data_IF_846704378494
#
_entry.id   IF_846704378494
#
_cell.length_a   1.000
_cell.length_b   1.000
_cell.length_c   1.000
_cell.angle_alpha   90.00
_cell.angle_beta   90.00
_cell.angle_gamma   90.00
#
_symmetry.space_group_name_H-M   'P 1'
#
loop_
_entity.id
_entity.type
_entity.pdbx_description
1 polymer ?
#
# COMPACT_ATOMS: atom_id res chain seq x y z
N UNK A 1 -6.36 -13.08 -43.45
CA UNK A 1 -5.26 -13.05 -42.21
C UNK A 1 -6.00 -12.93 -41.25
N UNK A 2 -6.22 -14.30 -40.57
CA UNK A 2 -6.86 -14.73 -39.21
C UNK A 2 -6.39 -14.10 -37.84
N UNK A 3 -7.34 -12.90 -37.75
CA UNK A 3 -7.27 -12.17 -36.47
C UNK A 3 -7.76 -13.01 -35.20
N UNK A 4 -7.55 -12.94 -33.86
CA UNK A 4 -8.26 -13.60 -33.04
C UNK A 4 -9.35 -12.31 -32.85
N UNK A 5 -10.70 -13.11 -32.27
CA UNK A 5 -12.10 -12.39 -32.33
C UNK A 5 -11.90 -11.53 -31.19
N UNK A 6 -12.44 -10.29 -31.49
CA UNK A 6 -11.80 -8.91 -30.20
C UNK A 6 -12.73 -7.93 -31.16
N UNK A 7 -11.67 -6.81 -30.51
CA UNK A 7 -12.85 -5.12 -31.08
C UNK A 7 -11.06 -4.45 -30.46
N UNK A 8 -10.70 -3.49 -31.57
CA UNK A 8 -9.76 -2.49 -31.00
C UNK A 8 -10.46 -1.35 -31.24
N UNK A 9 -10.40 -0.01 -30.23
CA UNK A 9 -10.79 0.93 -29.87
C UNK A 9 -9.58 2.02 -30.40
N UNK A 10 -9.76 2.58 -31.13
CA UNK A 10 -8.34 3.97 -31.29
C UNK A 10 -8.66 5.27 -31.05
N UNK A 11 -8.84 5.78 -30.07
CA UNK A 11 -8.83 7.08 -29.62
C UNK A 11 -7.73 7.99 -29.79
N UNK A 12 -7.67 8.79 -30.68
CA UNK A 12 -6.92 10.17 -31.14
C UNK A 12 -7.17 11.84 -30.78
N UNK A 13 -6.59 12.31 -30.18
CA UNK A 13 -6.67 14.02 -30.03
C UNK A 13 -8.14 14.07 -29.34
N UNK A 14 -8.39 13.18 -28.21
CA UNK A 14 -9.68 13.33 -27.05
C UNK A 14 -9.37 15.16 -26.79
N UNK A 15 -10.70 15.43 -27.05
CA UNK A 15 -11.18 17.11 -26.82
C UNK A 15 -10.65 17.75 -27.95
N UNK A 16 -10.89 17.34 -29.52
CA UNK A 16 -10.25 17.99 -30.08
C UNK A 16 -11.74 18.82 -30.97
N UNK A 17 -12.57 18.57 -30.67
CA UNK A 17 -13.73 19.16 -30.99
C UNK A 17 -14.48 19.58 -29.61
N UNK A 18 -14.22 19.39 -28.35
CA UNK A 18 -14.63 20.18 -27.18
C UNK A 18 -13.45 20.92 -26.37
N UNK A 19 -12.82 22.04 -26.58
CA UNK A 19 -11.60 22.62 -26.01
C UNK A 19 -12.21 23.46 -24.41
N UNK A 20 -13.61 23.64 -24.48
CA UNK A 20 -14.19 23.68 -23.02
C UNK A 20 -13.54 22.55 -22.11
N UNK A 21 -13.43 20.87 -22.20
CA UNK A 21 -13.42 19.71 -21.82
C UNK A 21 -12.03 19.96 -21.42
N UNK A 22 -11.48 20.48 -22.50
CA UNK A 22 -9.54 20.39 -22.66
C UNK A 22 -9.14 20.59 -21.22
N UNK A 23 -9.71 21.99 -20.87
CA UNK A 23 -9.63 22.87 -19.79
C UNK A 23 -9.75 22.50 -18.97
N UNK A 24 -10.51 21.73 -17.72
CA UNK A 24 -10.80 20.71 -17.06
C UNK A 24 -9.37 19.76 -17.15
N UNK A 25 -8.80 19.07 -17.73
CA UNK A 25 -7.60 18.52 -17.57
C UNK A 25 -6.64 18.51 -16.60
N UNK A 26 -6.33 17.95 -15.66
CA UNK A 26 -4.88 18.05 -14.60
C UNK A 26 -3.91 17.95 -15.24
N UNK A 27 -2.67 17.77 -14.45
CA UNK A 27 -1.21 17.48 -15.37
C UNK A 27 -1.24 15.83 -16.13
N UNK A 28 -0.70 15.56 -16.89
CA UNK A 28 -1.10 14.28 -17.11
C UNK A 28 -0.20 13.31 -16.22
N UNK A 29 0.36 13.63 -15.24
CA UNK A 29 0.97 12.41 -13.92
C UNK A 29 -0.57 12.13 -12.92
N UNK A 30 -1.46 13.37 -12.89
CA UNK A 30 -2.53 13.62 -12.38
C UNK A 30 -3.79 12.40 -13.16
N UNK A 31 -4.06 12.89 -14.48
CA UNK A 31 -5.07 12.10 -15.33
C UNK A 31 -4.26 10.87 -15.36
N UNK A 32 -3.06 10.31 -15.46
CA UNK A 32 -2.40 9.01 -15.56
C UNK A 32 -2.49 8.18 -14.10
N UNK A 33 -2.56 9.15 -12.82
CA UNK A 33 -3.40 8.41 -11.54
C UNK A 33 -4.94 8.26 -11.30
N UNK A 34 -5.64 8.57 -11.75
CA UNK A 34 -6.64 8.57 -11.96
C UNK A 34 -7.09 7.58 -13.06
N UNK A 35 -6.56 7.60 -13.73
CA UNK A 35 -6.83 6.02 -14.83
C UNK A 35 -6.38 4.70 -14.51
N UNK A 36 -5.31 4.98 -13.58
CA UNK A 36 -4.62 4.28 -12.88
C UNK A 36 -5.60 3.50 -12.24
N UNK A 37 -6.15 4.13 -11.16
CA UNK A 37 -6.98 4.17 -9.70
C UNK A 37 -8.44 3.56 -10.59
N UNK A 38 -8.83 3.68 -11.57
CA UNK A 38 -9.73 3.09 -12.36
C UNK A 38 -9.76 1.88 -12.79
N UNK A 39 -8.24 1.35 -13.34
CA UNK A 39 -8.34 0.10 -14.06
C UNK A 39 -8.33 -0.56 -12.52
N UNK A 40 -7.61 0.02 -11.37
CA UNK A 40 -7.39 -0.70 -10.10
C UNK A 40 -8.83 -1.44 -9.63
N UNK A 41 -9.73 -0.43 -9.83
CA UNK A 41 -11.34 -0.96 -9.71
C UNK A 41 -12.28 -1.42 -10.26
N UNK A 42 -11.73 -1.26 -11.46
CA UNK A 42 -12.36 -2.24 -12.30
C UNK A 42 -11.89 -3.82 -12.27
N UNK A 43 -10.64 -4.06 -11.96
CA UNK A 43 -10.15 -5.01 -12.05
C UNK A 43 -10.60 -5.86 -10.83
N UNK A 44 -10.47 -4.82 -9.25
CA UNK A 44 -11.20 -5.92 -8.30
C UNK A 44 -12.76 -6.12 -8.52
N UNK A 45 -13.57 -5.07 -9.47
CA UNK A 45 -15.17 -5.79 -9.51
C UNK A 45 -15.13 -6.71 -10.41
N UNK A 46 -14.23 -7.18 -11.49
CA UNK A 46 -14.38 -8.23 -12.59
C UNK A 46 -13.06 -8.89 -12.63
N UNK A 47 -12.99 -10.06 -11.25
CA UNK A 47 -11.67 -10.87 -11.52
C UNK A 47 -12.04 -11.66 -12.59
N UNK A 48 -12.95 -11.71 -13.40
CA UNK A 48 -12.91 -13.25 -14.21
C UNK A 48 -12.50 -12.93 -15.22
N UNK A 49 -11.64 -11.03 -15.53
CA UNK A 49 -11.80 -10.49 -16.54
C UNK A 49 -10.20 -10.07 -16.47
N UNK A 50 -9.12 -10.94 -17.37
CA UNK A 50 -7.82 -10.31 -17.43
C UNK A 50 -7.57 -9.40 -18.15
N UNK A 51 -7.26 -8.19 -17.00
CA UNK A 51 -6.81 -7.00 -17.33
C UNK A 51 -5.28 -6.67 -17.77
N UNK A 52 -4.87 -5.52 -18.48
CA UNK A 52 -3.53 -5.49 -18.97
C UNK A 52 -3.72 -3.61 -19.21
N UNK A 53 -2.63 -3.24 -17.99
CA UNK A 53 -3.12 -1.57 -18.64
C UNK A 53 -1.50 -1.40 -18.62
N UNK A 54 -1.46 -0.47 -19.89
CA UNK A 54 0.11 -0.03 -20.20
C UNK A 54 0.03 1.35 -20.22
N UNK A 55 0.80 2.08 -19.79
CA UNK A 55 1.37 3.05 -19.68
C UNK A 55 2.35 3.81 -20.17
N UNK A 56 3.12 4.56 -20.66
CA UNK A 56 4.01 4.84 -21.41
C UNK A 56 5.12 3.85 -21.90
N UNK A 57 4.36 2.76 -22.51
CA UNK A 57 5.06 1.38 -22.84
C UNK A 57 5.10 0.84 -21.84
N UNK A 58 5.23 0.89 -20.42
CA UNK A 58 5.57 0.40 -19.23
C UNK A 58 3.96 -0.54 -19.17
N UNK A 59 4.05 -1.71 -18.53
CA UNK A 59 3.08 -2.26 -17.78
C UNK A 59 3.09 -2.07 -16.51
N UNK A 60 1.95 -1.58 -15.97
CA UNK A 60 1.41 -1.30 -14.44
C UNK A 60 0.50 -1.70 -13.76
N UNK A 61 -0.18 -2.69 -15.11
CA UNK A 61 -1.32 -3.86 -14.09
C UNK A 61 -1.89 -4.91 -14.77
N UNK A 62 -1.49 -5.83 -14.55
CA UNK A 62 -1.89 -7.34 -15.29
C UNK A 62 -2.45 -8.38 -14.48
N UNK A 63 -3.62 -8.61 -14.54
CA UNK A 63 -4.17 -9.47 -13.84
C UNK A 63 -5.12 -10.88 -14.82
N UNK A 64 -4.97 -12.14 -13.74
CA UNK A 64 -5.08 -13.42 -14.52
C UNK A 64 -6.31 -13.43 -15.41
N UNK A 65 -7.80 -12.75 -14.89
CA UNK A 65 -8.81 -13.34 -15.28
C UNK A 65 -9.53 -14.61 -14.68
N UNK A 66 -8.79 -14.70 -13.76
CA UNK A 66 -8.95 -16.74 -12.91
C UNK A 66 -9.90 -16.45 -11.71
N UNK A 67 -11.18 -15.62 -11.81
CA UNK A 67 -12.03 -15.19 -10.83
C UNK A 67 -11.40 -15.45 -9.11
N UNK A 68 -10.53 -15.15 -9.34
CA UNK A 68 -9.76 -15.13 -7.83
C UNK A 68 -9.85 -13.20 -7.13
N UNK A 69 -10.42 -12.82 -6.27
CA UNK A 69 -10.43 -11.72 -5.76
C UNK A 69 -9.25 -11.59 -5.39
N UNK A 70 -8.51 -12.63 -4.80
CA UNK A 70 -6.91 -12.48 -3.56
C UNK A 70 -6.20 -11.90 -4.88
N UNK A 71 -6.16 -12.96 -5.99
CA UNK A 71 -4.74 -13.03 -6.84
C UNK A 71 -5.34 -11.12 -7.46
N UNK A 72 -6.04 -10.76 -7.68
CA UNK A 72 -6.23 -9.47 -7.72
C UNK A 72 -5.56 -8.13 -7.08
N UNK A 73 -6.21 -8.57 -5.66
CA UNK A 73 -5.25 -7.89 -4.70
C UNK A 73 -4.48 -8.00 -4.95
N UNK A 74 -3.58 -9.14 -4.93
CA UNK A 74 -2.23 -9.52 -4.65
C UNK A 74 -1.37 -9.21 -5.72
N UNK A 75 -2.02 -8.88 -7.32
CA UNK A 75 -1.51 -8.17 -8.55
C UNK A 75 -1.50 -6.54 -8.25
N UNK A 76 -2.56 -6.07 -7.46
CA UNK A 76 -2.61 -4.48 -7.24
C UNK A 76 -1.95 -4.17 -6.29
N UNK A 77 -1.97 -4.83 -5.18
CA UNK A 77 -1.48 -3.39 -3.60
C UNK A 77 -0.76 -4.71 -3.36
N UNK A 78 0.00 -5.74 -4.12
CA UNK A 78 1.04 -6.76 -3.35
C UNK A 78 1.15 -7.52 -2.43
N UNK A 79 2.30 -8.27 -2.41
CA UNK A 79 2.36 -9.94 -1.14
C UNK A 79 1.88 -9.29 0.03
N UNK A 80 2.18 -8.28 0.53
CA UNK A 80 2.20 -7.62 2.12
C UNK A 80 0.45 -7.49 2.27
N UNK A 81 -0.21 -7.03 1.31
CA UNK A 81 -1.49 -6.78 1.59
C UNK A 81 -2.43 -8.00 1.67
N UNK A 82 -2.11 -8.97 0.38
CA UNK A 82 -2.75 -10.12 0.08
C UNK A 82 -2.17 -11.28 1.22
N UNK A 83 -1.27 -10.71 2.34
CA UNK A 83 -1.15 -12.03 3.28
C UNK A 83 -2.01 -11.88 4.21
N UNK A 84 -1.86 -10.45 4.18
CA UNK A 84 -2.89 -9.57 5.76
C UNK A 84 -4.60 -9.89 5.47
N UNK A 85 -5.04 -9.96 4.71
CA UNK A 85 -6.61 -10.18 4.21
C UNK A 85 -7.01 -11.43 5.22
N UNK A 86 -8.59 -10.83 5.70
CA UNK A 86 -9.55 -12.05 6.48
C UNK A 86 -10.56 -12.09 5.41
N UNK A 87 -10.99 -13.27 4.85
CA UNK A 87 -12.00 -13.78 3.79
C UNK A 87 -13.37 -13.27 4.69
N UNK A 88 -14.25 -12.90 4.04
CA UNK A 88 -15.54 -12.29 4.69
C UNK A 88 -16.80 -13.05 3.33
N UNK A 89 -17.84 -13.90 3.97
CA UNK A 89 -18.30 -13.97 3.07
C UNK A 89 -19.89 -14.48 4.38
N UNK A 90 -21.35 -13.78 4.07
CA UNK A 90 -22.16 -13.60 4.96
C UNK A 90 -23.45 -13.17 3.64
N UNK A 91 -24.45 -14.32 3.68
CA UNK A 91 -25.71 -14.12 3.02
C UNK A 91 -27.09 -14.33 3.61
N UNK A 92 -27.37 -13.25 3.68
CA UNK A 92 -29.31 -12.67 4.37
C UNK A 92 -30.35 -12.92 3.07
N UNK A 93 -31.16 -12.67 3.94
CA UNK A 93 -33.05 -12.84 2.93
C UNK A 93 -32.70 -11.66 1.61
N UNK A 94 -31.53 -10.39 1.91
CA UNK A 94 -31.73 -9.55 0.74
C UNK A 94 -30.68 -8.82 0.60
N UNK A 95 -29.84 -9.34 1.21
CA UNK A 95 -28.65 -9.25 0.44
C UNK A 95 -26.98 -10.10 0.69
N UNK A 96 -25.99 -10.55 -0.15
CA UNK A 96 -25.01 -11.11 -0.12
C UNK A 96 -23.84 -10.62 -0.06
N UNK A 97 -22.89 -10.72 1.07
CA UNK A 97 -21.84 -9.89 0.90
C UNK A 97 -20.55 -10.72 1.13
N UNK A 98 -19.55 -10.61 -0.05
CA UNK A 98 -18.29 -11.60 0.01
C UNK A 98 -17.36 -10.51 -0.37
N UNK A 99 -16.35 -11.02 0.16
CA UNK A 99 -14.86 -10.40 -0.31
C UNK A 99 -13.64 -10.58 0.60
N UNK A 100 -12.89 -9.52 1.47
CA UNK A 100 -12.04 -9.12 2.15
C UNK A 100 -11.80 -8.36 2.88
N UNK A 101 -11.19 -8.16 3.99
CA UNK A 101 -10.97 -7.19 5.03
C UNK A 101 -9.73 -7.16 5.17
N UNK A 102 -8.87 -6.65 5.86
CA UNK A 102 -7.29 -6.53 6.27
C UNK A 102 -7.22 -6.45 7.63
N UNK A 103 -6.41 -7.20 8.08
CA UNK A 103 -5.96 -7.14 9.61
C UNK A 103 -5.43 -5.73 9.62
N UNK A 104 -5.35 -5.07 11.12
CA UNK A 104 -5.11 -3.77 11.38
C UNK A 104 -4.13 -3.56 11.00
N UNK A 105 -3.07 -4.29 10.85
CA UNK A 105 -1.38 -4.23 10.60
C UNK A 105 -0.90 -3.57 9.49
N UNK A 106 -2.13 -3.82 8.40
CA UNK A 106 -2.52 -3.11 6.96
C UNK A 106 -2.95 -1.56 6.76
N UNK A 107 -3.41 -0.98 7.34
CA UNK A 107 -4.14 0.23 7.99
C UNK A 107 -3.25 1.02 7.31
N UNK A 108 -3.80 2.02 6.48
CA UNK A 108 -3.85 3.68 6.27
C UNK A 108 -3.95 4.58 6.72
N UNK A 109 -3.38 6.04 6.46
CA UNK A 109 -4.08 7.08 7.14
C UNK A 109 -4.64 7.96 5.96
N UNK A 110 -5.59 7.25 5.09
CA UNK A 110 -6.05 7.51 3.66
C UNK A 110 -7.17 6.19 3.81
N UNK A 111 -8.15 7.06 2.96
CA UNK A 111 -9.62 6.02 2.57
C UNK A 111 -9.26 5.18 1.40
N UNK A 112 -7.85 5.50 0.58
CA UNK A 112 -7.48 4.63 -0.76
C UNK A 112 -7.80 3.27 -0.63
N UNK A 113 -8.08 1.96 -0.21
CA UNK A 113 -7.97 1.39 0.25
C UNK A 113 -9.26 0.33 0.81
N UNK A 114 -10.19 1.25 0.75
CA UNK A 114 -11.62 0.98 1.00
C UNK A 114 -12.34 0.78 -0.51
N UNK A 115 -13.20 -0.43 -1.02
CA UNK A 115 -13.11 -0.72 -2.01
C UNK A 115 -14.43 -1.47 -1.93
N UNK A 116 -15.88 -0.69 -2.23
CA UNK A 116 -16.82 -1.88 -2.34
C UNK A 116 -17.73 -1.37 -3.54
N UNK A 117 -18.55 -2.82 -4.09
CA UNK A 117 -19.17 -2.98 -5.24
C UNK A 117 -20.40 -2.90 -4.92
N UNK A 118 -21.30 -2.82 -5.70
CA UNK A 118 -22.83 -3.29 -5.43
C UNK A 118 -22.89 -3.63 -7.04
N UNK A 119 -23.60 -4.81 -7.13
CA UNK A 119 -23.93 -5.65 -7.84
C UNK A 119 -22.82 -5.46 -9.66
N UNK A 120 -21.52 -5.30 -8.72
CA UNK A 120 -20.37 -5.33 -9.89
C UNK A 120 -20.27 -3.85 -9.90
N UNK A 121 -21.05 -2.86 -9.13
CA UNK A 121 -20.50 -1.40 -9.25
C UNK A 121 -19.34 -0.91 -8.54
N UNK A 122 -18.76 0.14 -8.77
CA UNK A 122 -18.01 0.61 -7.50
C UNK A 122 -18.87 1.47 -7.16
N UNK A 123 -19.04 1.88 -5.84
CA UNK A 123 -19.74 2.87 -5.26
C UNK A 123 -19.47 3.78 -4.20
N UNK A 124 -19.29 4.44 -3.74
CA UNK A 124 -19.18 5.46 -2.47
C UNK A 124 -20.51 6.25 -1.71
N UNK A 125 -20.47 5.09 -0.19
CA UNK A 125 -21.96 5.38 0.53
C UNK A 125 -21.53 5.65 1.71
N UNK A 126 -21.77 6.66 2.40
CA UNK A 126 -21.49 6.88 4.13
C UNK A 126 -22.35 5.96 5.29
N UNK A 127 -22.98 5.16 4.57
CA UNK A 127 -23.55 4.40 5.39
C UNK A 127 -22.61 2.69 5.58
N UNK A 128 -22.28 2.17 4.52
CA UNK A 128 -21.11 1.20 4.41
C UNK A 128 -19.62 1.44 4.91
N UNK A 129 -18.95 2.84 4.96
CA UNK A 129 -18.37 3.31 5.33
C UNK A 129 -18.02 3.56 6.98
N UNK A 130 -19.27 4.06 7.47
CA UNK A 130 -19.82 4.11 8.74
C UNK A 130 -20.21 2.53 9.80
N UNK A 131 -20.64 1.89 9.13
CA UNK A 131 -20.52 0.39 9.31
C UNK A 131 -19.20 -0.58 9.42
N UNK A 132 -18.21 0.31 8.26
CA UNK A 132 -17.04 -0.35 8.48
C UNK A 132 -16.15 0.20 9.43
N UNK A 133 -16.08 1.66 9.22
CA UNK A 133 -15.50 1.96 10.76
C UNK A 133 -15.84 1.63 12.23
N UNK A 134 -16.87 1.83 12.32
CA UNK A 134 -17.68 1.50 13.66
C UNK A 134 -16.91 -0.34 13.76
N UNK A 135 -16.86 -0.85 12.98
CA UNK A 135 -16.88 -2.55 12.86
C UNK A 135 -15.29 -2.89 13.14
N UNK A 136 -14.22 -1.79 13.19
CA UNK A 136 -12.84 -1.76 12.82
C UNK A 136 -12.36 -0.82 14.56
N UNK A 137 -13.72 -0.35 14.89
CA UNK A 137 -13.61 0.25 16.27
C UNK A 137 -13.04 -0.54 17.74
N UNK A 138 -11.97 0.12 17.89
CA UNK A 138 -11.09 -1.03 19.05
C UNK A 138 -10.02 -2.05 18.72
N UNK A 139 -10.14 -2.13 17.13
CA UNK A 139 -8.76 -2.98 16.71
C UNK A 139 -7.38 -1.45 15.91
N UNK A 140 -8.55 -0.16 15.30
CA UNK A 140 -7.62 0.78 14.84
C UNK A 140 -6.99 1.66 15.72
N UNK A 141 -6.06 2.39 15.48
CA UNK A 141 -5.71 3.36 16.06
C UNK A 141 -6.78 5.11 15.42
N UNK A 142 -7.01 6.15 16.07
CA UNK A 142 -7.36 6.82 15.89
C UNK A 142 -6.57 7.71 14.47
N UNK A 143 -7.69 7.83 13.16
CA UNK A 143 -7.16 7.84 11.93
C UNK A 143 -6.33 7.34 10.70
N UNK A 144 -6.56 6.02 11.44
CA UNK A 144 -6.09 4.64 10.35
C UNK A 144 -7.42 4.14 9.68
N UNK A 145 -7.54 3.78 8.91
CA UNK A 145 -8.65 3.30 8.12
C UNK A 145 -7.92 1.97 7.43
N UNK A 146 -9.13 1.24 7.39
CA UNK A 146 -8.29 -0.24 6.65
C UNK A 146 -8.54 -0.73 5.37
N UNK A 147 -8.19 -2.05 4.97
CA UNK A 147 -8.09 -2.44 3.68
C UNK A 147 -9.36 -2.82 3.69
N UNK A 148 -10.52 -2.69 2.33
CA UNK A 148 -11.61 -3.38 2.59
C UNK A 148 -12.10 -3.88 0.69
N UNK A 149 -11.96 -4.65 0.84
CA UNK A 149 -12.71 -5.19 -0.73
C UNK A 149 -14.16 -5.43 -0.83
N UNK A 150 -15.15 -5.40 -0.70
CA UNK A 150 -16.47 -5.74 -0.25
C UNK A 150 -16.86 -5.97 -1.69
N UNK A 151 -17.71 -7.20 -2.18
CA UNK A 151 -18.90 -7.37 -3.38
C UNK A 151 -20.02 -7.55 -2.39
N UNK A 152 -21.16 -6.70 -2.82
CA UNK A 152 -22.44 -6.86 -2.09
C UNK A 152 -23.41 -7.30 -3.53
N UNK A 153 -24.15 -8.07 -3.05
CA UNK A 153 -25.17 -8.49 -4.57
C UNK A 153 -26.60 -8.73 -3.87
N UNK A 154 -27.25 -7.36 -4.31
CA UNK A 154 -28.86 -7.11 -3.65
C UNK A 154 -29.60 -7.12 -4.83
N UNK A 155 -31.40 -7.14 -4.50
CA UNK A 155 -32.04 -6.78 -5.41
C UNK A 155 -32.52 -5.31 -5.81
N UNK A 156 -32.79 -4.93 -6.76
CA UNK A 156 -32.57 -4.12 -7.46
C UNK A 156 -33.95 -2.90 -6.74
N UNK A 157 -34.95 -3.93 -6.34
CA UNK A 157 -35.99 -2.63 -5.36
C UNK A 157 -35.81 -2.37 -4.22
N UNK A 158 -33.97 -2.77 -3.88
CA UNK A 158 -33.92 -2.23 -2.40
C UNK A 158 -32.67 -1.29 -2.44
N UNK A 159 -32.26 -1.21 -4.35
CA UNK A 159 -31.18 -0.05 -4.27
C UNK A 159 -31.72 1.17 -5.23
N UNK A 160 -31.65 2.34 -5.13
CA UNK A 160 -31.43 3.03 -6.20
C UNK A 160 -30.03 3.64 -6.50
N UNK A 161 -29.75 3.98 -7.55
CA UNK A 161 -28.77 3.77 -8.57
C UNK A 161 -28.87 5.40 -9.02
N UNK A 162 -29.71 5.88 -9.50
CA UNK A 162 -29.76 6.79 -10.17
C UNK A 162 -29.32 8.27 -9.17
N UNK A 163 -28.71 8.42 -8.44
CA UNK A 163 -28.39 9.47 -7.51
C UNK A 163 -27.48 10.60 -7.90
N UNK A 164 -26.70 9.95 -8.59
CA UNK A 164 -25.94 11.18 -9.29
C UNK A 164 -25.30 10.42 -10.60
N UNK A 165 -25.12 11.42 -11.46
CA UNK A 165 -24.30 11.37 -13.02
C UNK A 165 -23.51 9.97 -13.02
N UNK A 166 -22.50 10.22 -12.38
CA UNK A 166 -20.97 9.46 -12.33
C UNK A 166 -21.85 8.00 -11.52
N UNK A 167 -22.66 7.54 -11.11
CA UNK A 167 -23.91 6.74 -10.57
C UNK A 167 -22.68 5.76 -9.32
N UNK A 168 -21.78 6.70 -8.83
CA UNK A 168 -20.73 5.99 -7.92
C UNK A 168 -21.78 5.96 -6.11
N UNK A 169 -23.23 7.20 -5.72
CA UNK A 169 -23.98 6.85 -5.17
C UNK A 169 -24.75 6.15 -5.21
N UNK A 170 -25.10 5.35 -4.35
CA UNK A 170 -26.75 4.58 -4.15
C UNK A 170 -26.96 5.01 -2.92
N UNK A 171 -28.53 5.31 -3.05
CA UNK A 171 -29.50 5.32 -1.55
C UNK A 171 -30.03 3.83 -1.69
N UNK A 172 -29.90 3.18 -0.30
CA UNK A 172 -30.33 1.95 -0.26
C UNK A 172 -32.12 2.16 0.72
N UNK A 173 -33.23 1.33 0.11
CA UNK A 173 -34.13 1.34 0.84
C UNK A 173 -34.04 0.95 2.41
N UNK A 174 -33.60 0.05 2.64
CA UNK A 174 -33.11 -0.40 4.13
C UNK A 174 -32.05 0.29 5.04
N UNK A 175 -31.93 1.31 4.96
CA UNK A 175 -30.48 1.45 5.32
C UNK A 175 -29.77 1.19 6.56
N UNK A 176 -30.76 0.79 7.39
CA UNK A 176 -30.20 0.07 8.95
C UNK A 176 -30.01 -1.36 9.08
N UNK A 177 -30.66 -1.62 7.84
CA UNK A 177 -30.40 -3.41 7.67
C UNK A 177 -28.94 -4.28 6.91
N UNK A 178 -28.62 -2.60 5.70
CA UNK A 178 -27.43 -2.77 5.09
C UNK A 178 -26.30 -2.71 6.25
N UNK A 179 -26.49 -1.30 7.02
CA UNK A 179 -25.72 -0.77 7.87
C UNK A 179 -25.11 -1.92 9.27
N UNK A 180 -26.50 -2.67 9.33
CA UNK A 180 -26.03 -3.94 10.25
C UNK A 180 -25.36 -5.30 9.80
N UNK A 181 -25.84 -5.38 8.36
CA UNK A 181 -25.49 -6.60 8.02
C UNK A 181 -23.51 -6.19 7.46
N UNK A 182 -23.03 -5.48 7.03
CA UNK A 182 -22.26 -5.07 6.97
C UNK A 182 -21.18 -5.21 8.34
N UNK A 183 -21.69 -3.97 9.06
CA UNK A 183 -21.07 -4.42 10.26
C UNK A 183 -20.66 -5.53 11.24
N UNK A 184 -21.71 -6.49 11.29
CA UNK A 184 -21.65 -7.83 11.63
C UNK A 184 -20.78 -8.53 10.62
N UNK A 185 -20.83 -8.81 9.43
CA UNK A 185 -19.55 -9.40 8.69
C UNK A 185 -18.55 -9.35 8.77
N UNK A 186 -18.18 -7.52 8.77
CA UNK A 186 -16.53 -6.97 8.67
C UNK A 186 -16.24 -7.53 10.46
N UNK A 187 -17.30 -7.42 12.02
CA UNK A 187 -17.08 -7.69 12.95
C UNK A 187 -16.73 -9.38 13.49
N UNK A 188 -17.59 -9.80 12.76
CA UNK A 188 -17.12 -11.61 12.85
C UNK A 188 -15.59 -11.94 12.29
N UNK A 189 -15.34 -11.41 11.11
CA UNK A 189 -13.92 -11.52 10.52
C UNK A 189 -13.08 -10.76 11.62
N UNK A 190 -12.92 -10.50 11.89
CA UNK A 190 -12.22 -9.53 12.97
C UNK A 190 -12.19 -10.26 14.29
N UNK A 191 -13.16 -10.83 14.68
CA UNK A 191 -13.35 -11.58 15.47
C UNK A 191 -12.84 -12.90 16.18
N UNK A 192 -12.86 -13.67 14.39
CA UNK A 192 -12.73 -15.10 14.46
C UNK A 192 -10.69 -15.02 15.18
N UNK A 193 -10.42 -16.17 15.65
CA UNK A 193 -9.06 -16.61 16.49
C UNK A 193 -8.06 -16.62 15.37
N UNK A 194 -7.97 -16.35 14.09
CA UNK A 194 -6.87 -16.35 13.13
C UNK A 194 -6.35 -15.28 13.60
N UNK A 195 -6.44 -13.82 14.26
CA UNK A 195 -5.87 -12.75 13.98
C UNK A 195 -4.33 -13.14 15.45
N UNK A 196 -4.53 -14.44 15.81
CA UNK A 196 -3.27 -14.86 16.77
C UNK A 196 -2.41 -15.92 15.48
N UNK A 197 -1.08 -15.10 15.63
CA UNK A 197 -0.33 -15.60 14.97
C UNK A 197 0.02 -17.04 15.16
N UNK A 198 0.08 -18.03 14.53
CA UNK A 198 0.12 -19.29 14.76
C UNK A 198 1.53 -19.46 14.32
N UNK A 199 2.16 -19.26 15.69
CA UNK A 199 3.79 -19.41 15.63
C UNK A 199 4.34 -20.70 15.39
N UNK A 200 4.14 -21.28 14.45
CA UNK A 200 4.84 -22.71 14.82
C UNK A 200 5.72 -23.17 15.69
N UNK A 201 5.08 -23.85 16.26
CA UNK A 201 6.25 -24.47 17.83
C UNK A 201 6.75 -25.56 17.04
N UNK A 202 7.67 -25.64 16.65
CA UNK A 202 8.65 -26.61 15.56
C UNK A 202 8.92 -27.53 17.11
N UNK A 203 7.90 -28.13 17.22
CA UNK A 203 8.60 -29.25 18.20
C UNK A 203 8.95 -30.71 18.16
N UNK A 204 10.00 -30.10 17.31
CA UNK A 204 11.34 -31.12 17.00
C UNK A 204 11.79 -31.33 18.04
N UNK A 205 11.84 -32.26 18.77
CA UNK A 205 12.77 -32.12 19.82
C UNK A 205 14.47 -31.95 19.82
N UNK A 206 14.44 -31.06 20.48
CA UNK A 206 16.32 -30.62 20.29
C UNK A 206 16.95 -32.29 20.93
N UNK A 207 17.58 -33.40 19.75
CA UNK A 207 18.60 -33.98 20.00
C UNK A 207 19.34 -33.42 21.09
N UNK A 208 19.62 -33.07 21.80
CA UNK A 208 21.01 -33.07 23.01
C UNK A 208 22.28 -33.28 22.00
N UNK A 209 23.04 -32.82 20.96
CA UNK A 209 24.21 -33.52 21.04
C UNK A 209 24.94 -33.15 22.07
N UNK A 210 25.44 -33.55 22.83
CA UNK A 210 26.28 -33.29 23.72
C UNK A 210 27.94 -33.17 22.86
N UNK A 211 27.53 -31.31 22.39
CA UNK A 211 28.99 -31.25 22.12
C UNK A 211 29.39 -30.16 23.09
N UNK A 212 30.81 -31.50 23.65
CA UNK A 212 31.48 -30.63 24.57
C UNK A 212 32.43 -29.76 23.82
N UNK A 213 31.92 -28.68 24.01
CA UNK A 213 32.35 -27.17 24.16
C UNK A 213 33.64 -27.26 24.48
N UNK A 214 35.10 -26.96 24.15
CA UNK A 214 36.03 -26.24 24.51
C UNK A 214 35.80 -25.24 24.05
N UNK A 215 35.77 -24.35 24.73
CA UNK A 215 35.44 -23.21 24.69
C UNK A 215 36.65 -22.23 25.00
N UNK A 216 37.43 -22.05 23.48
CA UNK A 216 38.50 -21.13 23.13
C UNK A 216 37.93 -19.54 23.51
N UNK A 217 38.47 -19.53 24.65
CA UNK A 217 37.72 -17.81 24.44
C UNK A 217 37.98 -16.89 23.20
N UNK A 218 37.02 -16.54 22.63
CA UNK A 218 37.05 -15.64 21.09
C UNK A 218 37.03 -14.13 22.37
N UNK A 219 38.56 -14.00 21.85
CA UNK A 219 38.27 -12.38 22.70
C UNK A 219 37.74 -11.60 22.24
N UNK A 220 37.40 -10.44 23.05
CA UNK A 220 36.19 -9.51 22.60
C UNK A 220 36.34 -8.36 22.20
N UNK A 221 35.40 -8.10 20.67
CA UNK A 221 36.43 -6.60 20.34
C UNK A 221 36.91 -5.65 20.88
N UNK A 222 36.60 -5.43 21.72
CA UNK A 222 37.24 -3.95 22.95
C UNK A 222 38.45 -4.48 23.95
N UNK A 223 38.72 -5.74 23.46
CA UNK A 223 39.44 -6.14 24.41
C UNK A 223 40.80 -5.80 23.01
N UNK A 224 40.88 -6.52 22.38
CA UNK A 224 41.76 -6.05 21.29
C UNK A 224 42.09 -4.67 21.26
N UNK A 225 41.21 -3.53 21.33
CA UNK A 225 41.59 -2.21 21.15
C UNK A 225 42.17 -1.40 22.41
N UNK A 226 42.21 -2.27 23.52
CA UNK A 226 42.53 -2.45 25.07
C UNK A 226 44.12 -2.78 24.90
N UNK A 227 44.35 -3.83 24.46
CA UNK A 227 45.62 -4.36 24.68
C UNK A 227 46.69 -3.13 23.85
N UNK A 228 46.19 -3.02 22.72
CA UNK A 228 47.13 -2.10 21.76
C UNK A 228 47.49 -0.87 21.88
N UNK A 229 46.18 -0.14 22.79
CA UNK A 229 46.39 1.39 23.62
C UNK A 229 47.60 0.80 24.75
N UNK A 230 47.36 -0.08 25.72
CA UNK A 230 48.31 -0.21 26.49
C UNK A 230 49.98 -0.58 26.40
N UNK A 231 49.90 -1.16 25.07
CA UNK A 231 51.02 -1.54 24.46
C UNK A 231 52.03 -0.34 24.02
N UNK A 232 51.14 0.89 23.30
CA UNK A 232 51.66 1.98 22.84
C UNK A 232 51.57 2.67 24.38
N UNK A 233 51.25 2.90 25.30
CA UNK A 233 51.64 3.60 26.73
C UNK A 233 52.87 2.84 27.00
N UNK A 234 53.38 1.79 26.68
CA UNK A 234 54.95 0.95 27.55
C UNK A 234 56.25 1.42 26.80
N UNK A 235 55.35 2.24 25.66
CA UNK A 235 57.17 2.55 24.72
C UNK A 235 57.67 3.97 25.15
N UNK A 236 59.01 3.78 25.32
CA UNK A 236 59.91 4.86 26.06
C UNK A 236 59.77 5.95 25.24
N UNK A 237 59.29 7.12 25.91
CA UNK A 237 59.09 8.20 25.34
C UNK A 237 60.64 8.81 24.86
N UNK A 238 60.90 8.96 23.38
CA UNK A 238 62.03 9.36 22.71
C UNK A 238 61.55 10.92 22.23
N UNK A 239 62.46 11.70 23.09
CA UNK A 239 62.54 13.12 22.48
C UNK A 239 62.42 13.56 21.39
N UNK A 240 61.45 14.26 20.65
CA UNK A 240 62.12 14.96 19.45
C UNK A 240 61.95 16.01 19.99
N UNK A 241 63.46 16.25 19.07
CA UNK A 241 63.71 17.91 19.51
C UNK A 241 62.89 19.19 18.42
N UNK A 242 63.23 20.22 19.11
CA UNK A 242 61.85 21.24 18.48
C UNK A 242 62.26 21.83 17.41
N UNK A 243 61.04 21.55 16.45
CA UNK A 243 60.93 21.94 14.79
C UNK A 243 60.86 24.16 15.08
N UNK A 244 61.43 24.10 14.35
CA UNK A 244 62.02 25.68 13.81
C UNK A 244 60.86 26.70 13.97
N UNK A 245 60.48 27.80 14.23
CA UNK A 245 59.46 28.66 14.44
C UNK A 245 59.17 29.03 13.33
N UNK A 246 57.71 28.98 12.09
CA UNK A 246 57.27 29.32 11.29
C UNK A 246 57.01 31.02 11.02
N UNK A 247 57.59 31.78 9.92
CA UNK A 247 57.59 32.58 9.52
C UNK A 247 56.33 33.04 8.57
N UNK A 248 55.48 34.03 8.85
CA UNK A 248 54.12 34.43 8.16
C UNK A 248 54.69 35.28 6.70
N UNK A 249 54.18 34.99 5.98
CA UNK A 249 54.56 35.47 4.94
C UNK A 249 53.34 36.53 4.50
N UNK A 250 54.07 37.99 4.33
CA UNK A 250 53.15 39.25 4.38
C UNK A 250 52.38 39.34 3.29
N UNK A 251 51.55 40.06 3.50
CA UNK A 251 50.56 40.24 2.84
C UNK A 251 51.19 41.78 1.83
N UNK A 252 50.28 41.98 0.58
CA UNK A 252 50.77 42.72 -0.31
C UNK A 252 49.20 43.22 -0.71
N UNK A 253 48.60 43.61 -0.27
CA UNK A 253 47.13 44.58 -1.28
C UNK A 253 48.07 45.49 -2.42
N UNK A 254 46.97 46.10 -3.32
CA UNK A 254 46.74 46.91 -4.27
C UNK A 254 45.82 46.43 -4.74
N UNK A 255 44.71 47.69 -4.69
CA UNK A 255 44.26 48.61 -4.75
C UNK A 255 43.99 48.73 -6.39
N UNK A 256 42.92 49.23 -7.06
CA UNK A 256 42.35 50.38 -8.28
C UNK A 256 41.64 49.76 -9.47
N UNK A 257 40.46 50.35 -8.90
CA UNK A 257 39.51 51.08 -9.76
C UNK A 257 39.09 50.88 -10.92
N UNK A 258 37.45 51.60 -10.85
CA UNK A 258 37.39 52.29 -12.21
C UNK A 258 37.00 51.86 -13.29
N UNK A 259 36.13 51.93 -13.38
CA UNK A 259 34.85 52.39 -15.17
C UNK A 259 33.70 51.66 -15.17
N UNK A 260 32.79 52.18 -15.02
CA UNK A 260 31.34 52.27 -15.97
C UNK A 260 31.51 53.71 -17.09
N UNK A 261 30.71 53.81 -18.01
CA UNK A 261 29.45 53.37 -17.83
C UNK A 261 29.54 52.64 -19.24
N UNK A 262 28.40 52.03 -19.91
CA UNK A 262 26.82 52.64 -20.46
C UNK A 262 25.78 51.55 -20.62
#
# INVERSE_FOLDING_TARGET
>A
LGAPEGTTFLVRNLFYNTPARSKFLKSDMTEASYIHTLMEQLALSHPEISFKYIQNKQVKLHTSGNYSVKDVIYSVYGREIARALLEVSQENSFMKIEGFVGKPEIARGNRTFENYYINGRYVQNNIITKAIENAYKGFLMQHKFPFVSLRMEMEGNDLDVNVHPAKREVRFAREQEVYDAVYDTVRAALTRREMIPKVPVDNTPLKEKEEKVTRAAVPEPFEKKRRETLYEAQKPFVAREPAMPYRPAESTESIESAGKPD
#
